data_IF_233537444760
#
_entry.id   IF_233537444760
#
_cell.length_a   1.000
_cell.length_b   1.000
_cell.length_c   1.000
_cell.angle_alpha   90.00
_cell.angle_beta   90.00
_cell.angle_gamma   90.00
#
_symmetry.space_group_name_H-M   'P 1'
#
loop_
_entity.id
_entity.type
_entity.pdbx_description
1 polymer ?
#
# COMPACT_ATOMS: atom_id res chain seq x y z
N UNK A 1 -34.54 -16.03 -19.00
CA UNK A 1 -33.44 -15.29 -19.00
C UNK A 1 -32.79 -16.30 -17.89
N UNK A 2 -32.04 -17.22 -18.48
CA UNK A 2 -30.99 -17.90 -17.22
C UNK A 2 -30.06 -17.33 -16.96
N UNK A 3 -29.87 -16.84 -15.42
CA UNK A 3 -28.86 -16.31 -14.77
C UNK A 3 -27.39 -17.31 -14.92
N UNK A 4 -26.68 -16.53 -14.92
CA UNK A 4 -25.59 -17.38 -14.93
C UNK A 4 -25.16 -17.69 -13.78
N UNK A 5 -24.78 -18.64 -12.71
CA UNK A 5 -24.49 -19.14 -11.69
C UNK A 5 -22.86 -18.01 -11.21
N UNK A 6 -23.33 -17.13 -10.34
CA UNK A 6 -21.96 -16.49 -9.32
C UNK A 6 -21.52 -17.70 -9.51
N UNK A 7 -20.19 -18.06 -9.92
CA UNK A 7 -18.94 -18.79 -10.16
C UNK A 7 -18.39 -19.39 -7.96
N UNK A 8 -18.65 -20.36 -7.65
CA UNK A 8 -17.93 -20.34 -6.35
C UNK A 8 -16.62 -19.61 -6.44
N UNK A 9 -16.53 -18.91 -6.05
CA UNK A 9 -15.24 -18.30 -5.70
C UNK A 9 -14.17 -18.69 -4.75
N UNK A 10 -13.22 -18.99 -5.26
CA UNK A 10 -12.51 -20.29 -4.20
C UNK A 10 -11.82 -18.77 -2.88
N UNK A 11 -11.78 -19.63 -1.78
CA UNK A 11 -11.32 -18.63 -0.55
C UNK A 11 -9.79 -18.75 -0.86
N UNK A 12 -10.06 -17.11 -0.60
CA UNK A 12 -8.18 -16.02 -1.19
C UNK A 12 -7.29 -16.90 -0.24
N UNK A 13 -7.58 -17.40 1.18
CA UNK A 13 -7.06 -17.65 1.72
C UNK A 13 -6.13 -19.38 1.42
N UNK A 14 -6.57 -19.87 0.40
CA UNK A 14 -6.34 -21.06 0.20
C UNK A 14 -5.30 -20.56 -1.50
N UNK A 15 -5.17 -19.64 -1.45
CA UNK A 15 -4.51 -18.74 -2.54
C UNK A 15 -2.74 -18.61 -2.01
N UNK A 16 -2.00 -18.87 -2.17
CA UNK A 16 -0.60 -18.60 -1.63
C UNK A 16 -0.06 -17.60 -2.31
N UNK A 17 0.47 -16.63 -1.33
CA UNK A 17 0.51 -15.53 -2.20
C UNK A 17 2.26 -15.49 -2.90
N UNK A 18 2.02 -14.25 -3.78
CA UNK A 18 3.10 -14.42 -4.93
C UNK A 18 4.11 -12.91 -4.57
N UNK A 19 3.95 -12.57 -3.73
CA UNK A 19 4.25 -11.26 -3.25
C UNK A 19 4.31 -10.61 -2.06
N UNK A 20 5.83 -9.96 -1.53
CA UNK A 20 6.07 -9.29 -0.23
C UNK A 20 6.06 -8.44 -0.34
N UNK A 21 5.71 -7.41 0.66
CA UNK A 21 5.40 -6.38 0.42
C UNK A 21 6.88 -5.60 1.66
N UNK A 22 7.44 -4.71 0.79
CA UNK A 22 8.50 -4.38 2.03
C UNK A 22 8.31 -3.72 3.15
N UNK A 23 9.08 -4.33 4.47
CA UNK A 23 8.81 -3.45 5.65
C UNK A 23 9.14 -2.29 5.62
N UNK A 24 8.53 -0.99 6.03
CA UNK A 24 8.65 0.10 6.52
C UNK A 24 10.14 0.40 7.18
N UNK A 25 10.76 1.11 6.60
CA UNK A 25 12.30 1.58 6.68
C UNK A 25 12.81 3.06 6.56
N UNK A 26 12.46 3.40 7.86
CA UNK A 26 12.97 4.98 8.44
C UNK A 26 12.25 5.86 8.04
N UNK A 27 12.58 6.64 7.32
CA UNK A 27 12.07 8.57 7.11
C UNK A 27 12.88 9.15 5.61
N UNK A 28 13.29 8.18 4.64
CA UNK A 28 14.09 8.66 3.52
C UNK A 28 13.73 8.39 2.63
N UNK A 29 12.99 9.03 1.53
CA UNK A 29 12.53 8.37 0.27
C UNK A 29 13.91 7.70 -0.37
N UNK A 30 13.63 6.47 -0.69
CA UNK A 30 14.36 6.12 -1.92
C UNK A 30 13.35 4.59 -2.96
N UNK A 31 14.09 4.42 -3.53
CA UNK A 31 13.41 3.72 -4.74
C UNK A 31 13.65 2.24 -3.94
N UNK A 32 12.61 1.44 -4.35
CA UNK A 32 11.76 0.46 -3.99
C UNK A 32 11.89 0.29 -2.41
N UNK A 33 11.82 1.28 -2.25
CA UNK A 33 11.24 1.72 -0.09
C UNK A 33 10.03 1.87 0.23
N UNK A 34 9.21 1.26 1.17
CA UNK A 34 8.58 1.99 2.15
C UNK A 34 8.34 3.19 2.90
N UNK A 35 8.77 3.85 2.78
CA UNK A 35 9.13 5.27 4.19
C UNK A 35 7.89 5.71 4.83
N UNK A 36 8.24 5.32 5.96
CA UNK A 36 7.38 6.51 6.95
C UNK A 36 7.11 8.74 6.58
N UNK A 37 6.82 8.78 6.38
CA UNK A 37 6.50 10.30 6.01
C UNK A 37 5.07 11.15 6.96
N UNK A 38 5.90 12.35 7.49
CA UNK A 38 4.89 13.08 8.38
C UNK A 38 4.83 14.10 7.66
N UNK A 39 3.85 15.07 7.38
CA UNK A 39 3.68 16.15 6.63
C UNK A 39 3.60 17.73 7.92
N UNK A 40 4.44 18.26 6.74
CA UNK A 40 5.14 19.81 8.16
C UNK A 40 3.78 20.24 9.00
N UNK A 41 2.41 20.32 8.68
CA UNK A 41 1.57 20.68 9.55
C UNK A 41 0.89 19.92 10.65
N UNK A 42 1.31 18.43 10.51
CA UNK A 42 1.53 17.51 11.62
C UNK A 42 2.56 17.39 12.43
N UNK A 43 3.74 18.03 11.85
CA UNK A 43 4.66 17.49 12.80
C UNK A 43 5.02 17.53 14.32
N UNK A 44 3.90 18.08 14.72
CA UNK A 44 3.97 17.55 16.54
C UNK A 44 2.74 16.55 17.01
N UNK A 45 2.63 16.12 15.34
CA UNK A 45 1.47 14.72 16.01
C UNK A 45 1.89 13.50 15.37
N UNK A 46 1.39 12.55 15.73
CA UNK A 46 1.29 11.09 15.37
C UNK A 46 0.96 11.09 14.13
N UNK A 47 0.51 11.36 13.34
CA UNK A 47 -0.60 11.55 11.72
C UNK A 47 0.81 11.61 11.24
N UNK A 48 1.26 10.37 10.24
CA UNK A 48 1.83 9.93 9.10
C UNK A 48 1.07 9.22 8.29
N UNK A 49 2.12 8.95 7.24
CA UNK A 49 1.66 8.22 5.88
C UNK A 49 2.88 7.52 5.71
N UNK A 50 2.55 6.41 4.98
CA UNK A 50 3.37 5.75 4.31
C UNK A 50 3.56 5.79 2.57
N UNK A 51 4.88 5.70 2.17
CA UNK A 51 5.03 6.25 0.92
C UNK A 51 5.78 5.23 0.55
N UNK A 52 5.47 4.52 -0.63
CA UNK A 52 6.21 3.51 -1.34
C UNK A 52 6.81 4.15 -3.09
N UNK A 53 8.26 4.41 -3.12
CA UNK A 53 8.55 4.42 -4.66
C UNK A 53 9.04 3.38 -5.03
N UNK A 54 8.56 3.22 -6.65
CA UNK A 54 9.01 1.74 -7.37
C UNK A 54 10.56 2.18 -7.46
N UNK A 55 10.78 0.91 -7.86
CA UNK A 55 12.10 0.14 -7.93
C UNK A 55 13.02 1.47 -9.04
N UNK A 56 12.56 1.43 -10.00
CA UNK A 56 13.30 2.24 -10.79
C UNK A 56 12.73 3.86 -10.56
N UNK A 57 12.26 4.41 -9.47
CA UNK A 57 11.75 5.34 -9.69
C UNK A 57 13.28 6.80 -9.63
N UNK A 58 13.18 7.51 -9.64
CA UNK A 58 13.94 8.91 -10.49
C UNK A 58 13.35 10.11 -9.90
N UNK A 59 13.89 10.79 -9.05
CA UNK A 59 14.28 12.37 -8.27
C UNK A 59 13.85 13.01 -9.86
N UNK A 60 12.72 14.03 -9.60
CA UNK A 60 11.81 14.76 -10.40
C UNK A 60 11.39 13.72 -11.84
N UNK A 61 11.55 13.45 -12.00
CA UNK A 61 10.31 12.06 -13.05
C UNK A 61 8.68 12.33 -12.29
N UNK A 62 7.88 12.11 -13.43
CA UNK A 62 6.76 11.90 -12.82
C UNK A 62 6.04 10.64 -13.21
N UNK A 63 5.24 9.79 -12.30
CA UNK A 63 4.63 9.00 -12.03
C UNK A 63 3.17 8.47 -11.64
N UNK A 64 2.20 7.79 -12.29
CA UNK A 64 0.96 8.02 -11.43
C UNK A 64 0.78 7.61 -10.18
N UNK A 65 0.25 8.14 -9.31
CA UNK A 65 0.15 7.28 -7.94
C UNK A 65 -1.86 6.65 -7.67
N UNK A 66 -0.93 5.67 -6.43
CA UNK A 66 -2.15 5.05 -6.54
C UNK A 66 -2.45 5.65 -4.89
N UNK A 67 -3.21 5.66 -4.23
CA UNK A 67 -3.55 6.42 -2.83
C UNK A 67 -4.41 5.58 -2.13
N UNK A 68 -4.19 5.05 -1.11
CA UNK A 68 -5.34 3.78 0.05
C UNK A 68 -5.12 4.19 1.05
N UNK A 69 -6.64 4.26 1.65
CA UNK A 69 -6.80 4.28 3.38
C UNK A 69 -6.39 2.84 3.66
N UNK A 70 -5.90 2.88 4.92
CA UNK A 70 -5.62 1.89 5.64
C UNK A 70 -7.33 1.19 5.93
N UNK A 71 -7.35 0.25 5.76
CA UNK A 71 -8.69 -0.63 6.53
C UNK A 71 -9.15 -1.00 7.54
N UNK A 72 -10.43 -1.59 7.76
CA UNK A 72 -10.49 -2.15 9.41
C UNK A 72 -9.33 -3.36 9.73
N UNK A 73 -9.31 -3.57 10.75
CA UNK A 73 -8.43 -4.79 11.34
C UNK A 73 -9.58 -5.54 11.35
N UNK A 74 -9.29 -7.17 10.32
CA UNK A 74 -9.67 -7.90 10.17
C UNK A 74 -8.96 -9.36 9.88
N UNK A 75 -8.99 -10.34 10.28
CA UNK A 75 -8.50 -11.67 9.98
C UNK A 75 -6.44 -11.27 10.48
N UNK A 76 -5.99 -11.34 9.58
CA UNK A 76 -4.52 -11.14 9.55
C UNK A 76 -4.11 -9.66 9.00
N UNK A 77 -4.73 -8.45 8.48
CA UNK A 77 -5.01 -6.95 8.59
C UNK A 77 -4.96 -6.47 9.90
N UNK A 78 -3.81 -5.77 10.33
CA UNK A 78 -3.71 -5.45 11.81
C UNK A 78 -4.82 -3.85 11.29
N UNK A 79 -5.21 -3.26 10.36
CA UNK A 79 -6.09 -2.10 10.51
C UNK A 79 -4.74 -1.04 10.52
N UNK A 80 -3.86 -1.29 10.14
CA UNK A 80 -2.74 0.12 10.42
C UNK A 80 -2.29 0.51 8.99
N UNK A 81 -1.57 1.64 8.62
CA UNK A 81 -1.21 2.32 7.92
C UNK A 81 0.06 1.40 7.65
N UNK A 82 1.12 0.25 8.02
CA UNK A 82 1.65 -0.44 7.55
C UNK A 82 1.21 -1.44 7.53
N UNK A 83 0.15 -1.68 7.80
CA UNK A 83 -0.61 -3.27 7.55
C UNK A 83 -1.15 -3.03 6.09
N UNK A 84 -1.12 -2.21 5.38
CA UNK A 84 -1.80 -1.66 3.84
C UNK A 84 -1.08 -2.19 2.85
N UNK A 85 -1.54 -3.03 1.89
CA UNK A 85 -0.94 -3.71 1.45
C UNK A 85 -1.79 -3.43 -0.63
N UNK A 86 -2.42 -2.45 -0.71
CA UNK A 86 -3.38 -3.06 -1.80
C UNK A 86 -2.34 -2.39 -2.74
N UNK A 87 -1.97 -0.90 -2.75
CA UNK A 87 -1.21 0.23 -3.86
C UNK A 87 -0.52 -1.19 -3.93
N UNK A 88 0.29 -1.96 -3.07
CA UNK A 88 1.83 -2.62 -3.45
C UNK A 88 1.15 -3.77 -4.45
N UNK A 89 0.51 -4.68 -4.09
CA UNK A 89 -0.35 -5.98 -4.53
C UNK A 89 -0.93 -5.59 -5.71
N UNK A 90 -1.90 -4.67 -5.88
CA UNK A 90 -2.37 -4.27 -6.99
C UNK A 90 -0.74 -3.86 -9.02
N UNK A 91 0.15 -3.17 -7.95
CA UNK A 91 1.27 -2.74 -8.76
C UNK A 91 2.16 -3.95 -9.14
N UNK A 92 2.63 -4.64 -7.93
CA UNK A 92 3.64 -5.12 -7.81
C UNK A 92 5.05 -4.49 -7.85
N UNK A 93 4.62 -3.84 -7.16
CA UNK A 93 6.28 -2.70 -6.82
C UNK A 93 6.55 -1.77 -8.15
N UNK A 94 5.87 -1.35 -9.08
CA UNK A 94 5.82 -1.35 -10.38
C UNK A 94 5.70 -0.03 -11.18
N UNK A 95 6.09 0.89 -12.13
CA UNK A 95 5.60 2.13 -12.68
C UNK A 95 4.62 2.77 -11.72
N UNK A 96 4.40 2.99 -10.65
CA UNK A 96 3.46 3.58 -9.75
C UNK A 96 3.92 4.20 -8.23
N UNK A 97 3.82 4.89 -7.81
CA UNK A 97 4.46 5.45 -6.23
C UNK A 97 2.95 4.53 -5.82
N UNK A 98 2.84 4.30 -4.70
CA UNK A 98 1.73 4.12 -3.87
C UNK A 98 1.95 5.18 -2.43
N UNK A 99 0.75 5.32 -1.97
CA UNK A 99 0.34 6.03 -0.55
C UNK A 99 -0.96 5.86 -0.25
N UNK A 100 -0.13 5.03 1.29
CA UNK A 100 -1.54 5.15 2.55
C UNK A 100 -1.55 6.13 3.57
N UNK A 101 -2.36 6.47 3.41
CA UNK A 101 -3.28 7.85 3.89
C UNK A 101 -2.98 7.82 5.50
N UNK A 102 -3.09 8.88 6.09
CA UNK A 102 -3.45 8.79 7.58
C UNK A 102 -4.97 8.56 7.54
N UNK A 103 -5.69 7.75 8.26
CA UNK A 103 -6.71 7.73 9.50
C UNK A 103 -7.07 8.58 10.55
N UNK A 104 -7.50 9.40 11.05
CA UNK A 104 -7.07 9.96 12.30
C UNK A 104 -8.77 10.05 13.20
#
# INVERSE_FOLDING_TARGET
>A
MIGAPSRVAKDVEGVKPDLVTPSVIGNASAAGKTVRQINANYAETEVYHLLYLLTEWVKGAKYPVIVEDAGNKWKTSPGTVEGSNLGYGISGAKGVISICMPFV
#
